data_IF_670796394231
#
_entry.id   IF_670796394231
#
_cell.length_a   1.000
_cell.length_b   1.000
_cell.length_c   1.000
_cell.angle_alpha   90.00
_cell.angle_beta   90.00
_cell.angle_gamma   90.00
#
_symmetry.space_group_name_H-M   'P 1'
#
loop_
_entity.id
_entity.type
_entity.pdbx_description
1 polymer ?
#
# COMPACT_ATOMS: atom_id res chain seq x y z
N UNK A 1 59.89 8.75 -13.99
CA UNK A 1 59.28 8.03 -14.98
C UNK A 1 58.62 6.70 -13.79
N UNK A 2 57.41 6.79 -13.12
CA UNK A 2 56.88 5.77 -12.83
C UNK A 2 55.31 5.95 -13.48
N UNK A 3 54.45 5.02 -13.77
CA UNK A 3 52.86 4.98 -14.07
C UNK A 3 52.70 4.39 -13.16
N UNK A 4 51.29 5.17 -12.19
CA UNK A 4 50.68 4.65 -11.41
C UNK A 4 49.25 4.08 -12.42
N UNK A 5 49.13 3.14 -12.22
CA UNK A 5 47.67 2.78 -12.78
C UNK A 5 46.47 3.02 -12.05
N UNK A 6 45.19 3.68 -12.07
CA UNK A 6 44.14 3.59 -11.73
C UNK A 6 43.73 2.35 -11.97
N UNK A 7 42.66 1.89 -10.85
CA UNK A 7 41.98 0.81 -10.62
C UNK A 7 40.54 1.62 -10.20
N UNK A 8 40.17 0.81 -11.14
CA UNK A 8 38.28 1.51 -11.74
C UNK A 8 37.44 1.15 -9.90
N UNK A 9 36.90 2.05 -9.58
CA UNK A 9 35.86 2.32 -8.71
C UNK A 9 34.58 1.97 -9.63
N UNK A 10 33.94 0.66 -9.70
CA UNK A 10 33.12 0.42 -10.50
C UNK A 10 32.27 -0.31 -9.44
N UNK A 11 31.89 -0.65 -7.96
CA UNK A 11 31.01 -1.21 -6.79
C UNK A 11 29.67 -0.71 -6.62
N UNK A 12 29.57 0.54 -6.41
CA UNK A 12 28.77 1.35 -5.62
C UNK A 12 27.80 1.80 -6.85
N UNK A 13 26.89 1.74 -7.44
CA UNK A 13 25.83 1.76 -8.94
C UNK A 13 25.08 0.81 -8.34
N UNK A 14 24.96 0.16 -8.21
CA UNK A 14 23.65 -1.27 -8.29
C UNK A 14 23.30 -1.05 -6.88
N UNK A 15 23.41 -0.52 -5.91
CA UNK A 15 23.01 -0.79 -5.04
C UNK A 15 22.45 0.44 -4.12
N UNK A 16 22.88 1.87 -5.22
CA UNK A 16 21.49 2.66 -5.28
C UNK A 16 20.63 2.75 -6.12
N UNK A 17 20.08 1.69 -6.96
CA UNK A 17 19.29 1.80 -7.92
C UNK A 17 18.10 0.80 -7.55
N UNK A 18 18.02 -0.15 -6.12
CA UNK A 18 17.45 -1.11 -5.53
C UNK A 18 16.44 -0.23 -4.38
N UNK A 19 17.19 0.47 -3.81
CA UNK A 19 16.52 1.15 -2.67
C UNK A 19 15.71 1.83 -3.60
N UNK A 20 15.46 2.61 -4.88
CA UNK A 20 14.63 3.23 -4.97
C UNK A 20 13.18 2.60 -5.70
N UNK A 21 13.46 1.25 -5.73
CA UNK A 21 11.95 0.75 -6.18
C UNK A 21 11.40 0.51 -5.70
N UNK A 22 10.71 -0.26 -3.76
CA UNK A 22 10.09 0.38 -3.19
C UNK A 22 10.04 1.96 -2.85
N UNK A 23 10.42 2.12 -3.19
CA UNK A 23 10.02 3.77 -3.06
C UNK A 23 9.19 4.75 -4.38
N UNK A 24 9.99 3.82 -5.58
CA UNK A 24 9.31 4.64 -7.04
C UNK A 24 7.80 5.32 -7.02
N UNK A 25 6.70 4.26 -5.82
CA UNK A 25 5.49 4.80 -6.19
C UNK A 25 5.02 6.03 -5.49
N UNK A 26 6.35 6.82 -4.62
CA UNK A 26 6.85 8.18 -4.28
C UNK A 26 7.22 9.00 -4.79
N UNK A 27 8.03 8.94 -6.01
CA UNK A 27 8.89 9.89 -6.35
C UNK A 27 8.38 10.60 -7.40
N UNK A 28 7.42 10.74 -8.32
CA UNK A 28 7.23 10.97 -9.73
C UNK A 28 6.35 12.12 -9.26
N UNK A 29 5.87 12.43 -8.18
CA UNK A 29 5.19 13.60 -8.37
C UNK A 29 6.33 15.13 -7.93
N UNK A 30 7.32 14.90 -7.80
CA UNK A 30 8.08 16.44 -7.53
C UNK A 30 8.42 17.09 -8.52
N UNK A 31 8.33 16.80 -9.95
CA UNK A 31 9.11 17.21 -11.11
C UNK A 31 8.32 18.01 -12.34
N UNK A 32 7.09 18.38 -11.64
CA UNK A 32 6.09 19.13 -12.47
C UNK A 32 5.29 20.36 -12.40
N UNK A 33 6.13 21.25 -11.60
CA UNK A 33 5.40 22.54 -11.27
C UNK A 33 6.23 23.91 -11.21
N UNK A 34 6.84 23.81 -12.75
CA UNK A 34 6.87 25.36 -13.00
C UNK A 34 6.20 25.22 -14.59
N UNK A 35 4.95 26.01 -14.94
CA UNK A 35 4.98 26.86 -15.56
C UNK A 35 2.96 27.21 -15.33
N UNK A 36 2.70 28.63 -15.23
CA UNK A 36 1.84 29.04 -15.47
C UNK A 36 0.55 29.64 -14.00
N UNK A 37 0.91 30.83 -14.10
CA UNK A 37 0.05 31.44 -13.42
C UNK A 37 -0.72 32.01 -14.23
N UNK A 38 -2.07 31.64 -13.87
CA UNK A 38 -3.24 32.21 -14.05
C UNK A 38 -4.39 32.66 -12.98
N UNK A 39 -4.53 33.83 -12.36
CA UNK A 39 -5.65 33.80 -11.46
C UNK A 39 -6.93 33.74 -12.45
N UNK A 40 -8.08 32.85 -11.54
CA UNK A 40 -9.00 33.27 -11.94
C UNK A 40 -9.73 32.48 -10.82
N UNK A 41 -10.63 33.75 -10.49
CA UNK A 41 -11.63 34.25 -9.44
C UNK A 41 -12.34 32.39 -8.69
N UNK A 42 -12.44 32.28 -7.50
CA UNK A 42 -13.04 31.75 -6.70
C UNK A 42 -15.17 31.92 -7.38
N UNK A 43 -15.54 30.97 -7.38
CA UNK A 43 -17.32 30.88 -7.42
C UNK A 43 -17.69 29.48 -6.88
N UNK A 44 -18.65 29.49 -5.90
CA UNK A 44 -18.83 28.67 -5.03
C UNK A 44 -20.59 27.73 -6.07
N UNK A 45 -19.26 26.29 -5.60
CA UNK A 45 -20.11 25.13 -6.11
C UNK A 45 -20.84 24.42 -4.70
N UNK A 46 -21.62 23.71 -4.22
CA UNK A 46 -21.87 22.90 -3.25
C UNK A 46 -21.43 21.54 -3.87
N UNK A 47 -20.77 21.05 -2.53
CA UNK A 47 -19.93 19.90 -2.46
C UNK A 47 -21.56 19.10 -1.66
N UNK A 48 -22.41 18.38 -2.61
CA UNK A 48 -22.84 17.55 -1.89
C UNK A 48 -22.62 15.66 -2.70
N UNK A 49 -22.62 14.49 -1.46
CA UNK A 49 -22.37 13.18 -2.08
C UNK A 49 -21.46 12.93 -2.66
N UNK A 50 -19.91 12.40 -1.67
CA UNK A 50 -19.27 11.87 -1.83
C UNK A 50 -19.68 10.01 -1.31
N UNK A 51 -19.64 9.34 -1.95
CA UNK A 51 -19.94 7.67 -1.59
C UNK A 51 -18.90 7.41 -0.41
N UNK A 52 -19.47 7.36 1.34
CA UNK A 52 -18.85 6.75 2.44
C UNK A 52 -18.53 5.19 2.01
N UNK A 53 -17.27 4.88 1.78
CA UNK A 53 -16.93 3.48 2.07
C UNK A 53 -17.05 3.40 3.36
N UNK A 54 -17.82 2.89 4.04
CA UNK A 54 -17.25 2.83 5.68
C UNK A 54 -16.54 1.26 5.60
N UNK A 55 -15.03 1.92 6.24
CA UNK A 55 -14.25 0.36 6.87
C UNK A 55 -15.29 1.01 8.17
N UNK A 56 -16.31 -0.14 8.65
CA UNK A 56 -16.42 -0.65 9.92
C UNK A 56 -15.02 -1.16 10.51
N UNK A 57 -14.17 -1.00 11.64
CA UNK A 57 -13.55 -2.29 12.45
C UNK A 57 -14.53 -2.38 13.20
N UNK A 58 -14.99 -3.66 13.30
CA UNK A 58 -15.71 -4.96 14.53
C UNK A 58 -15.27 -4.86 15.59
N UNK A 59 -15.03 -3.75 16.18
CA UNK A 59 -14.61 -3.58 17.53
C UNK A 59 -15.85 -4.92 18.46
N UNK A 60 -14.74 -5.80 19.23
CA UNK A 60 -15.42 -6.30 20.64
C UNK A 60 -16.56 -6.36 20.82
N UNK A 61 -17.57 -7.28 20.74
CA UNK A 61 -18.54 -7.58 21.61
C UNK A 61 -18.69 -8.09 22.91
N UNK A 62 -18.93 -7.17 23.73
CA UNK A 62 -18.93 -7.95 25.03
C UNK A 62 -19.88 -8.93 25.55
N UNK A 63 -19.54 -9.66 26.49
CA UNK A 63 -20.55 -10.83 27.15
C UNK A 63 -21.44 -10.19 27.73
N UNK A 64 -22.57 -10.22 27.15
CA UNK A 64 -23.73 -11.10 28.28
C UNK A 64 -24.28 -11.78 27.98
N UNK A 65 -24.05 -12.51 29.11
CA UNK A 65 -24.60 -14.29 29.42
C UNK A 65 -26.12 -14.26 29.48
N UNK A 66 -26.55 -14.79 28.79
CA UNK A 66 -28.15 -15.00 28.94
C UNK A 66 -28.49 -16.87 28.31
N UNK A 67 -28.23 -17.74 29.07
CA UNK A 67 -28.90 -19.30 28.85
C UNK A 67 -30.61 -19.27 28.32
N UNK A 68 -29.97 -19.84 27.24
CA UNK A 68 -31.03 -20.60 26.92
C UNK A 68 -31.01 -21.86 25.91
N UNK A 69 -31.67 -22.99 26.38
CA UNK A 69 -31.09 -24.24 25.98
C UNK A 69 -31.81 -24.77 24.34
N UNK A 70 -31.32 -25.48 23.54
CA UNK A 70 -31.63 -26.25 22.49
C UNK A 70 -31.86 -25.70 21.38
N UNK A 71 -31.44 -25.81 20.12
CA UNK A 71 -32.03 -26.76 18.85
C UNK A 71 -30.20 -27.11 18.39
N UNK A 72 -29.82 -28.39 18.41
CA UNK A 72 -29.13 -28.49 17.49
C UNK A 72 -29.97 -29.30 15.94
N UNK A 73 -29.50 -28.40 14.91
CA UNK A 73 -29.27 -28.74 13.78
C UNK A 73 -28.96 -27.87 12.54
N UNK A 74 -28.18 -28.32 11.81
CA UNK A 74 -27.45 -27.87 10.89
C UNK A 74 -26.24 -26.79 10.38
N UNK A 75 -25.28 -27.73 11.15
CA UNK A 75 -24.40 -27.31 10.19
C UNK A 75 -24.29 -27.34 8.50
N UNK A 76 -24.51 -26.47 7.80
CA UNK A 76 -24.65 -25.95 6.91
C UNK A 76 -23.11 -26.29 6.47
N UNK A 77 -22.50 -27.54 5.87
CA UNK A 77 -21.15 -28.06 4.84
C UNK A 77 -20.90 -26.37 4.38
N UNK A 78 -20.46 -25.57 4.32
CA UNK A 78 -19.87 -24.66 3.58
C UNK A 78 -18.86 -25.16 2.58
N UNK A 79 -19.55 -25.41 1.52
CA UNK A 79 -18.58 -25.75 -0.08
C UNK A 79 -17.24 -25.03 0.55
N UNK A 80 -16.35 -25.52 -0.36
CA UNK A 80 -15.12 -25.05 0.02
C UNK A 80 -15.18 -24.02 -1.42
N UNK A 81 -14.48 -23.09 -1.18
CA UNK A 81 -13.90 -21.64 -2.16
C UNK A 81 -14.20 -22.09 -3.35
N UNK A 82 -14.57 -22.57 -4.25
CA UNK A 82 -14.37 -22.28 -5.82
C UNK A 82 -13.90 -21.27 -6.55
N UNK A 83 -12.45 -21.05 -6.86
CA UNK A 83 -12.41 -19.86 -7.56
C UNK A 83 -12.42 -20.39 -9.00
N UNK A 84 -12.98 -19.22 -10.23
CA UNK A 84 -13.22 -19.72 -11.39
C UNK A 84 -11.91 -19.37 -12.34
N UNK A 85 -10.32 -19.13 -11.65
CA UNK A 85 -9.33 -18.88 -12.55
C UNK A 85 -9.18 -17.44 -12.70
N UNK A 86 -10.43 -16.50 -13.25
CA UNK A 86 -9.98 -15.17 -13.65
C UNK A 86 -10.21 -14.34 -12.41
N UNK A 87 -9.62 -13.12 -12.52
CA UNK A 87 -9.64 -11.70 -11.58
C UNK A 87 -9.97 -10.22 -12.12
N UNK A 88 -10.71 -9.66 -11.84
CA UNK A 88 -10.60 -8.38 -12.52
C UNK A 88 -10.07 -7.14 -11.57
N UNK A 89 -9.65 -6.35 -11.36
CA UNK A 89 -8.52 -5.47 -11.11
C UNK A 89 -8.77 -3.98 -11.99
N UNK A 90 -9.58 -2.91 -11.24
CA UNK A 90 -9.92 -1.63 -11.86
C UNK A 90 -8.17 -1.06 -12.07
N UNK A 91 -7.51 -0.74 -12.91
CA UNK A 91 -6.51 0.25 -12.71
C UNK A 91 -7.18 1.82 -12.67
N UNK A 92 -6.16 2.60 -12.03
CA UNK A 92 -5.94 3.69 -10.97
C UNK A 92 -5.59 4.69 -12.79
N UNK A 93 -5.95 5.57 -12.96
CA UNK A 93 -5.51 7.02 -14.06
C UNK A 93 -3.94 7.05 -12.99
N UNK A 94 -3.64 8.09 -14.01
CA UNK A 94 -2.01 8.41 -14.52
C UNK A 94 -1.60 9.28 -12.69
N UNK A 95 -0.78 8.41 -11.85
CA UNK A 95 -0.23 8.67 -10.46
C UNK A 95 -0.96 8.55 -9.69
N UNK A 96 -2.04 7.49 -9.60
CA UNK A 96 -3.49 6.82 -8.72
C UNK A 96 -4.11 7.64 -8.16
N UNK A 97 -4.29 8.53 -9.15
CA UNK A 97 -5.26 9.56 -8.95
C UNK A 97 -6.74 9.14 -8.84
N UNK A 98 -7.62 8.37 -9.06
CA UNK A 98 -8.41 7.40 -8.65
C UNK A 98 -9.16 6.22 -9.89
N UNK A 99 -9.72 5.49 -9.87
CA UNK A 99 -10.40 5.09 -10.69
C UNK A 99 -10.63 5.54 -12.06
N UNK A 100 -11.50 6.35 -12.25
CA UNK A 100 -11.89 7.08 -13.41
C UNK A 100 -10.36 7.77 -14.29
N UNK A 101 -10.39 7.39 -16.08
CA UNK A 101 -9.74 8.71 -16.69
C UNK A 101 -10.61 9.34 -17.52
N UNK A 102 -9.85 10.08 -17.83
CA UNK A 102 -10.52 11.55 -18.78
C UNK A 102 -10.41 10.86 -20.34
N UNK A 103 -9.27 10.23 -21.10
CA UNK A 103 -8.83 9.52 -22.08
C UNK A 103 -8.26 8.93 -21.59
N UNK A 104 -8.11 7.23 -23.06
CA UNK A 104 -7.39 5.95 -22.85
C UNK A 104 -6.73 5.83 -24.17
N UNK A 105 -5.49 5.69 -24.26
CA UNK A 105 -5.03 5.05 -24.93
C UNK A 105 -4.46 3.64 -25.25
N UNK A 106 -4.82 2.40 -25.62
CA UNK A 106 -4.53 1.90 -25.75
C UNK A 106 -4.12 0.29 -26.98
N UNK A 107 -3.05 -0.40 -26.87
CA UNK A 107 -2.91 -1.45 -28.05
C UNK A 107 -1.34 -1.43 -28.05
N UNK A 108 -0.76 -1.99 -29.07
CA UNK A 108 0.20 -1.80 -29.61
C UNK A 108 1.48 -0.88 -30.13
N UNK A 109 2.63 -0.86 -30.36
CA UNK A 109 3.35 -0.17 -31.18
C UNK A 109 2.63 0.31 -32.93
N UNK A 110 2.11 -0.46 -33.19
CA UNK A 110 1.74 -0.28 -34.50
C UNK A 110 0.01 -0.17 -34.52
N UNK A 111 -0.41 -0.32 -33.90
CA UNK A 111 -2.17 -0.02 -33.58
C UNK A 111 -2.84 0.02 -32.27
N UNK A 112 -2.76 1.63 -32.24
CA UNK A 112 -3.58 2.02 -31.21
C UNK A 112 -4.95 2.52 -31.01
N UNK A 113 -5.76 2.51 -29.92
CA UNK A 113 -7.27 3.09 -30.29
C UNK A 113 -7.09 4.08 -29.22
N UNK A 114 -8.12 4.74 -29.50
CA UNK A 114 -8.52 6.30 -28.53
C UNK A 114 -9.98 6.14 -28.23
N UNK A 115 -9.77 6.13 -26.96
CA UNK A 115 -11.24 6.29 -25.75
C UNK A 115 -10.96 7.98 -25.26
N UNK A 116 -12.10 8.26 -25.60
CA UNK A 116 -12.29 9.55 -24.46
C UNK A 116 -13.70 9.65 -23.80
N UNK A 117 -13.78 10.40 -22.37
CA UNK A 117 -14.88 9.97 -21.86
C UNK A 117 -16.04 11.27 -21.83
N UNK A 118 -17.11 10.43 -22.08
CA UNK A 118 -18.17 11.05 -22.65
C UNK A 118 -18.64 10.47 -24.16
N UNK A 119 -17.70 10.00 -24.72
CA UNK A 119 -18.48 9.29 -25.88
C UNK A 119 -19.19 7.75 -25.96
N UNK A 120 -19.95 7.87 -24.71
CA UNK A 120 -20.41 5.90 -24.50
C UNK A 120 -19.75 5.19 -24.66
N UNK A 121 -18.36 5.58 -24.60
CA UNK A 121 -17.46 4.01 -24.86
C UNK A 121 -17.61 2.63 -24.10
N UNK A 122 -18.30 1.68 -24.77
CA UNK A 122 -18.11 0.11 -24.27
C UNK A 122 -17.61 -1.09 -24.83
N UNK A 123 -16.25 -1.42 -24.14
CA UNK A 123 -15.62 -1.96 -25.37
C UNK A 123 -14.92 -2.92 -24.56
N UNK A 124 -14.31 -4.13 -25.05
CA UNK A 124 -13.45 -5.27 -24.63
C UNK A 124 -12.57 -5.40 -25.65
N UNK A 125 -10.66 -5.08 -24.93
CA UNK A 125 -10.39 -5.48 -26.03
C UNK A 125 -9.09 -6.91 -25.65
N UNK A 126 -8.93 -7.76 -26.22
CA UNK A 126 -8.01 -8.56 -25.96
C UNK A 126 -7.07 -8.43 -26.85
N UNK A 127 -5.96 -9.11 -26.82
CA UNK A 127 -4.21 -9.39 -27.18
C UNK A 127 -4.28 -10.20 -28.09
N UNK A 128 -5.17 -10.76 -28.65
CA UNK A 128 -5.20 -11.81 -29.97
C UNK A 128 -5.54 -11.02 -30.62
N UNK A 129 -6.61 -10.05 -30.76
CA UNK A 129 -7.34 -9.26 -31.18
C UNK A 129 -6.44 -7.91 -32.28
N UNK A 130 -5.50 -8.10 -31.36
CA UNK A 130 -4.15 -7.01 -31.76
C UNK A 130 -2.58 -8.03 -32.21
N UNK A 131 -2.57 -8.94 -32.59
CA UNK A 131 -1.75 -10.22 -32.44
C UNK A 131 -0.94 -10.02 -32.10
N UNK A 132 -0.93 -10.02 -30.24
CA UNK A 132 0.22 -10.03 -29.38
C UNK A 132 -0.41 -10.89 -27.53
N UNK A 133 0.92 -10.75 -26.99
CA UNK A 133 0.28 -11.36 -25.96
C UNK A 133 0.15 -10.24 -24.56
N UNK A 134 0.30 -8.95 -24.58
CA UNK A 134 0.04 -8.04 -24.15
C UNK A 134 -0.75 -6.40 -24.57
N UNK A 135 -1.57 -6.11 -24.10
CA UNK A 135 -1.67 -4.63 -24.17
C UNK A 135 -0.81 -3.64 -23.59
N UNK A 136 -0.78 -2.74 -24.28
CA UNK A 136 -0.26 -1.46 -23.65
C UNK A 136 -1.11 -0.35 -23.16
N UNK A 137 -1.52 0.35 -22.34
CA UNK A 137 -1.76 1.78 -22.01
C UNK A 137 -0.86 2.84 -22.02
N UNK A 138 -0.65 3.23 -23.32
CA UNK A 138 0.21 4.50 -23.72
C UNK A 138 -0.42 5.39 -22.91
N UNK A 139 -1.18 5.85 -22.37
CA UNK A 139 -1.82 6.85 -21.63
C UNK A 139 -1.42 7.25 -20.16
N UNK A 140 -1.04 6.05 -19.27
CA UNK A 140 -0.21 5.34 -18.27
C UNK A 140 0.79 5.62 -18.09
N UNK A 141 1.70 6.32 -16.94
CA UNK A 141 3.21 5.90 -16.60
C UNK A 141 2.87 5.76 -15.34
N UNK A 142 3.75 4.19 -15.16
CA UNK A 142 4.35 3.74 -13.85
C UNK A 142 5.82 3.96 -13.63
N UNK A 143 6.24 3.02 -13.05
CA UNK A 143 7.83 3.35 -12.67
C UNK A 143 8.17 2.27 -14.01
N UNK A 144 7.26 1.56 -14.68
CA UNK A 144 8.44 0.30 -15.94
C UNK A 144 7.92 1.44 -16.98
N UNK A 145 7.75 2.45 -17.03
CA UNK A 145 6.77 3.57 -18.29
C UNK A 145 5.48 3.03 -18.61
N UNK A 146 5.01 2.83 -19.87
CA UNK A 146 3.89 2.59 -19.88
C UNK A 146 3.12 1.06 -20.07
N UNK A 147 3.07 0.65 -18.61
CA UNK A 147 2.30 -0.64 -18.00
C UNK A 147 1.64 -1.46 -18.87
N UNK A 148 2.32 -2.94 -19.30
CA UNK A 148 1.03 -3.77 -20.13
C UNK A 148 0.75 -4.55 -19.51
N UNK A 149 -0.70 -5.17 -20.02
CA UNK A 149 -1.27 -6.26 -19.50
C UNK A 149 -1.80 -7.25 -20.19
N UNK A 150 -1.41 -8.26 -19.43
CA UNK A 150 -1.91 -9.82 -20.04
C UNK A 150 -3.56 -9.46 -19.84
N UNK A 151 -4.56 -10.37 -20.42
CA UNK A 151 -5.80 -10.79 -20.63
C UNK A 151 -6.61 -9.58 -21.34
N UNK A 152 -7.73 -9.58 -20.74
CA UNK A 152 -8.54 -8.56 -21.56
C UNK A 152 -8.40 -7.25 -20.87
N UNK A 153 -8.41 -6.54 -21.34
CA UNK A 153 -8.92 -5.02 -20.99
C UNK A 153 -10.66 -4.46 -21.44
N UNK A 154 -11.50 -4.36 -20.37
CA UNK A 154 -12.99 -3.62 -20.89
C UNK A 154 -12.08 -2.12 -20.46
N UNK A 155 -12.98 -1.25 -21.15
CA UNK A 155 -13.26 -0.16 -21.29
C UNK A 155 -14.72 0.15 -21.04
N UNK A 156 -15.34 0.66 -19.86
CA UNK A 156 -16.56 1.66 -19.80
C UNK A 156 -16.27 2.73 -19.38
N UNK A 157 -17.52 3.65 -20.16
CA UNK A 157 -17.93 4.89 -20.03
C UNK A 157 -19.05 5.30 -18.41
N UNK A 158 -18.18 5.93 -17.88
CA UNK A 158 -19.68 6.24 -16.59
C UNK A 158 -19.15 7.40 -16.67
N UNK A 159 -20.44 8.22 -15.72
CA UNK A 159 -20.68 9.79 -15.80
C UNK A 159 -19.12 10.52 -14.89
N UNK A 160 -18.86 9.46 -14.54
CA UNK A 160 -16.75 9.95 -13.96
C UNK A 160 -16.08 10.50 -14.68
N UNK A 161 -16.28 9.44 -15.57
CA UNK A 161 -14.97 9.01 -16.64
C UNK A 161 -14.95 7.81 -17.27
N UNK A 162 -13.89 7.12 -18.07
CA UNK A 162 -13.52 6.33 -18.48
C UNK A 162 -12.98 5.03 -17.13
N UNK A 163 -13.45 4.31 -17.02
CA UNK A 163 -13.07 3.08 -16.18
C UNK A 163 -12.79 1.95 -16.88
N UNK A 164 -11.11 1.63 -16.31
CA UNK A 164 -10.38 0.75 -17.39
C UNK A 164 -10.29 -0.99 -16.58
N UNK A 165 -10.33 -1.63 -16.58
CA UNK A 165 -10.76 -3.03 -15.87
C UNK A 165 -9.89 -3.70 -16.68
N UNK A 166 -8.82 -4.98 -15.70
CA UNK A 166 -8.12 -5.81 -16.56
C UNK A 166 -8.70 -7.55 -16.12
N UNK A 167 -9.49 -8.27 -16.69
CA UNK A 167 -9.46 -8.92 -16.52
C UNK A 167 -8.78 -9.92 -17.06
N UNK A 168 -8.40 -11.03 -15.78
CA UNK A 168 -6.75 -11.72 -16.27
C UNK A 168 -7.02 -13.22 -15.47
N UNK A 169 -6.32 -14.08 -15.42
CA UNK A 169 -6.32 -15.26 -15.13
C UNK A 169 -4.94 -14.99 -13.60
N UNK A 170 -5.49 -15.65 -12.49
CA UNK A 170 -4.60 -15.22 -11.37
C UNK A 170 -2.95 -15.59 -11.06
N UNK A 171 -2.45 -16.95 -12.20
CA UNK A 171 -1.51 -16.95 -11.68
C UNK A 171 -0.52 -15.55 -13.07
N UNK A 172 -1.10 -15.44 -14.14
CA UNK A 172 -0.94 -14.13 -14.99
C UNK A 172 -0.55 -13.26 -14.16
N UNK A 173 -1.85 -12.70 -13.36
CA UNK A 173 -1.63 -11.26 -13.01
C UNK A 173 -0.37 -11.00 -11.32
N UNK A 174 -0.32 -12.57 -10.92
CA UNK A 174 0.73 -12.61 -10.25
C UNK A 174 1.91 -12.23 -10.69
N UNK A 175 2.70 -12.25 -11.56
CA UNK A 175 3.45 -11.90 -12.86
C UNK A 175 3.76 -10.66 -12.66
N UNK A 176 2.83 -9.80 -12.60
CA UNK A 176 2.82 -8.20 -12.49
C UNK A 176 2.57 -7.69 -10.55
N UNK A 177 2.22 -8.36 -9.83
CA UNK A 177 1.86 -8.18 -8.96
C UNK A 177 3.52 -8.07 -7.87
N UNK A 178 3.99 -9.48 -7.62
CA UNK A 178 5.52 -9.82 -7.17
C UNK A 178 6.32 -8.86 -7.53
N UNK A 179 7.22 -8.78 -8.80
CA UNK A 179 8.04 -7.66 -9.10
C UNK A 179 7.59 -6.50 -8.66
N UNK A 180 6.45 -5.89 -8.47
CA UNK A 180 5.73 -4.51 -7.76
C UNK A 180 5.74 -4.15 -6.28
N UNK A 181 5.54 -4.98 -5.92
CA UNK A 181 5.68 -5.50 -4.46
C UNK A 181 7.15 -5.79 -3.73
N UNK A 182 7.87 -6.94 -4.35
CA UNK A 182 9.39 -6.99 -3.85
C UNK A 182 10.23 -7.24 -4.20
N UNK A 183 11.23 -6.55 -4.57
CA UNK A 183 12.13 -6.59 -5.48
C UNK A 183 12.44 -7.88 -6.02
N UNK A 184 13.24 -8.22 -7.21
CA UNK A 184 12.80 -9.39 -7.77
C UNK A 184 14.56 -10.28 -7.51
N UNK A 185 15.47 -8.99 -6.69
CA UNK A 185 16.42 -10.01 -6.20
C UNK A 185 16.69 -10.23 -4.82
N UNK A 186 15.46 -10.19 -4.54
CA UNK A 186 15.40 -11.43 -3.20
C UNK A 186 15.58 -12.56 -3.41
N UNK A 187 16.16 -13.54 -2.15
CA UNK A 187 16.01 -14.85 -2.18
C UNK A 187 14.85 -15.20 -2.82
N UNK A 188 15.04 -16.49 -3.76
CA UNK A 188 13.76 -17.18 -4.03
C UNK A 188 12.80 -17.52 -2.96
N UNK A 189 12.90 -17.97 -1.94
CA UNK A 189 12.27 -18.51 -0.90
C UNK A 189 11.30 -17.50 -0.27
N UNK A 190 12.24 -15.97 -0.28
CA UNK A 190 11.64 -14.73 0.18
C UNK A 190 10.27 -14.12 -0.99
N UNK A 191 10.83 -14.86 -2.17
CA UNK A 191 9.58 -14.31 -3.58
C UNK A 191 8.42 -15.50 -3.45
N UNK A 192 8.75 -16.81 -3.17
CA UNK A 192 8.01 -17.40 -3.03
C UNK A 192 6.85 -17.44 -2.05
N UNK A 193 7.24 -17.40 -0.72
CA UNK A 193 6.39 -16.75 0.22
C UNK A 193 5.47 -15.68 -0.08
N UNK A 194 6.18 -14.50 -1.07
CA UNK A 194 5.28 -13.36 -1.53
C UNK A 194 4.30 -13.83 -2.53
N UNK A 195 4.60 -14.71 -3.11
CA UNK A 195 3.67 -15.05 -4.07
C UNK A 195 2.64 -15.70 -4.03
N UNK A 196 3.02 -16.58 -2.31
CA UNK A 196 1.89 -17.47 -1.71
C UNK A 196 0.70 -16.30 -0.99
N UNK A 197 1.71 -15.47 -0.19
CA UNK A 197 0.69 -14.12 0.52
C UNK A 197 0.38 -13.17 -0.65
N UNK A 198 0.80 -13.15 -1.99
CA UNK A 198 -0.21 -11.87 -2.81
C UNK A 198 -1.47 -12.91 -3.04
N UNK A 199 -1.17 -14.11 -3.76
CA UNK A 199 -2.04 -15.04 -4.14
C UNK A 199 -3.59 -15.25 -2.94
N UNK A 200 -2.85 -15.46 -1.93
CA UNK A 200 -4.52 -15.51 -0.93
C UNK A 200 -4.76 -14.34 -0.84
N UNK A 201 -3.74 -13.04 -0.43
CA UNK A 201 -4.58 -11.88 -0.17
C UNK A 201 -5.80 -11.40 -1.38
N UNK A 202 -5.21 -11.64 -2.69
CA UNK A 202 -6.31 -11.35 -3.31
C UNK A 202 -7.79 -12.34 -3.71
N UNK A 203 -7.38 -13.51 -3.51
CA UNK A 203 -8.27 -14.65 -3.29
C UNK A 203 -9.44 -14.37 -2.29
N UNK A 204 -8.65 -13.49 -0.49
CA UNK A 204 -9.56 -13.18 0.48
C UNK A 204 -10.55 -11.98 -0.27
N UNK A 205 -10.05 -11.12 -0.31
CA UNK A 205 -10.19 -10.18 -0.82
C UNK A 205 -11.56 -10.36 -1.71
N UNK A 206 -11.23 -10.76 -2.87
CA UNK A 206 -12.31 -11.57 -3.72
C UNK A 206 -13.35 -11.71 -3.48
N UNK A 207 -13.16 -12.98 -2.34
CA UNK A 207 -14.29 -13.56 -1.39
C UNK A 207 -15.08 -12.75 -0.47
N UNK A 208 -14.00 -11.62 -0.12
CA UNK A 208 -15.43 -10.19 0.53
C UNK A 208 -15.65 -9.31 -0.22
N UNK A 209 -15.78 -9.77 -1.53
CA UNK A 209 -16.42 -8.56 -2.08
C UNK A 209 -15.56 -7.59 -2.38
N UNK A 210 -14.50 -7.25 -2.51
CA UNK A 210 -13.88 -5.76 -2.08
C UNK A 210 -13.47 -5.46 -3.80
N UNK A 211 -13.73 -3.61 -3.94
CA UNK A 211 -13.29 -3.62 -4.76
C UNK A 211 -11.42 -4.05 -5.28
N UNK A 212 -11.11 -4.20 -5.86
CA UNK A 212 -9.57 -4.73 -6.12
C UNK A 212 -9.01 -3.37 -7.40
N UNK A 213 -7.88 -2.66 -7.12
CA UNK A 213 -7.06 -2.09 -7.67
C UNK A 213 -5.60 -2.04 -7.86
N UNK A 214 -5.33 -1.49 -8.74
CA UNK A 214 -3.55 -1.61 -8.65
C UNK A 214 -2.65 -0.69 -8.18
N UNK A 215 -2.94 0.03 -7.10
CA UNK A 215 -2.37 0.47 -6.06
C UNK A 215 -2.34 0.05 -4.68
N UNK A 216 -1.25 0.67 -4.26
CA UNK A 216 -1.13 0.52 -2.83
C UNK A 216 -2.21 0.85 -1.51
N UNK A 217 -3.53 0.84 -2.10
CA UNK A 217 -4.66 0.80 -1.12
C UNK A 217 -4.66 -0.59 -0.97
N UNK A 218 -4.61 -1.21 -2.12
CA UNK A 218 -4.65 -3.07 -2.55
C UNK A 218 -3.36 -3.57 -2.64
N UNK A 219 -3.49 -3.94 -4.15
CA UNK A 219 -1.56 -4.75 -4.62
C UNK A 219 -1.18 -3.96 -5.62
N UNK A 220 -0.24 -2.95 -5.46
CA UNK A 220 0.45 -2.69 -6.74
C UNK A 220 0.54 -4.16 -7.79
N UNK A 221 0.36 -3.25 -9.08
CA UNK A 221 0.43 -4.00 -9.98
C UNK A 221 0.63 -3.33 -11.40
N UNK A 222 1.62 -4.20 -12.21
CA UNK A 222 2.21 -3.49 -12.97
C UNK A 222 3.16 -2.46 -13.00
N UNK A 223 3.50 -1.84 -11.79
CA UNK A 223 4.45 -0.78 -11.27
C UNK A 223 5.65 -1.00 -11.67
N UNK A 224 6.37 -2.27 -11.95
CA UNK A 224 7.53 -2.99 -12.17
C UNK A 224 7.17 -3.71 -13.44
N UNK A 225 8.42 -4.19 -14.61
CA UNK A 225 8.06 -4.80 -15.27
C UNK A 225 8.15 -6.74 -14.15
N UNK A 226 7.84 -7.00 -15.45
CA UNK A 226 8.02 -8.80 -14.98
C UNK A 226 9.31 -9.47 -14.89
N UNK A 227 9.67 -10.04 -13.94
CA UNK A 227 10.89 -10.72 -14.12
C UNK A 227 11.10 -12.43 -14.08
N UNK A 228 11.83 -12.78 -14.76
CA UNK A 228 11.98 -14.35 -14.71
C UNK A 228 12.01 -15.04 -13.48
N UNK A 229 13.02 -14.45 -12.32
CA UNK A 229 12.85 -15.18 -10.69
C UNK A 229 11.58 -14.94 -9.94
N UNK A 230 11.21 -13.36 -10.47
CA UNK A 230 9.45 -13.70 -9.78
C UNK A 230 8.68 -14.67 -10.80
N UNK A 231 8.70 -14.80 -12.12
CA UNK A 231 7.67 -15.51 -12.70
C UNK A 231 8.20 -17.49 -11.92
N UNK A 232 9.70 -17.92 -11.60
CA UNK A 232 9.43 -19.20 -11.90
C UNK A 232 9.47 -19.30 -10.54
N UNK A 233 9.47 -18.10 -8.93
CA UNK A 233 8.65 -18.27 -7.83
C UNK A 233 6.93 -18.65 -8.04
N UNK A 234 6.51 -17.62 -8.60
CA UNK A 234 4.67 -18.06 -8.86
C UNK A 234 4.69 -19.43 -9.52
N UNK A 235 5.28 -19.71 -10.37
CA UNK A 235 4.89 -21.20 -11.08
C UNK A 235 5.86 -22.02 -9.67
N UNK A 236 6.42 -22.43 -9.12
CA UNK A 236 7.20 -22.80 -8.74
C UNK A 236 5.70 -23.42 -7.21
N UNK A 237 5.39 -22.26 -6.68
CA UNK A 237 4.06 -22.46 -5.77
C UNK A 237 2.58 -22.05 -6.11
N UNK A 238 2.57 -22.55 -7.60
CA UNK A 238 1.29 -22.14 -8.26
C UNK A 238 0.08 -22.75 -7.41
N UNK A 239 -1.07 -22.49 -6.88
CA UNK A 239 -2.65 -23.20 -6.58
C UNK A 239 -2.28 -23.15 -4.96
N UNK A 240 -1.01 -22.43 -4.55
CA UNK A 240 -0.49 -22.53 -3.51
C UNK A 240 -0.97 -21.02 -2.20
N UNK A 241 -2.15 -21.33 -1.42
CA UNK A 241 -2.45 -20.57 -0.52
C UNK A 241 -2.50 -20.65 1.03
N UNK A 242 -2.38 -19.79 1.59
CA UNK A 242 -3.01 -19.72 3.21
C UNK A 242 -4.06 -20.12 3.49
N UNK A 243 -4.69 -21.06 3.82
CA UNK A 243 -6.17 -21.04 4.74
C UNK A 243 -6.39 -20.86 6.21
N UNK A 244 -7.90 -20.56 6.04
CA UNK A 244 -8.59 -20.79 7.72
C UNK A 244 -8.85 -22.13 8.33
N UNK A 245 -7.91 -23.47 7.24
CA UNK A 245 -8.30 -24.76 7.90
C UNK A 245 -9.68 -25.11 7.63
N UNK A 246 -10.31 -24.43 7.00
CA UNK A 246 -11.81 -24.59 6.32
C UNK A 246 -11.46 -24.88 4.89
N UNK A 247 -10.50 -24.53 3.96
CA UNK A 247 -9.96 -24.35 2.86
C UNK A 247 -10.33 -23.24 2.20
N UNK A 248 -10.56 -22.16 3.19
CA UNK A 248 -11.03 -20.31 2.36
C UNK A 248 -9.55 -19.61 2.36
N UNK A 249 -9.31 -18.67 1.55
CA UNK A 249 -8.13 -18.19 1.90
C UNK A 249 -8.70 -17.33 3.18
N UNK A 250 -7.25 -16.93 4.04
CA UNK A 250 -7.22 -16.52 5.27
C UNK A 250 -6.86 -15.03 4.86
N UNK A 251 -7.66 -14.36 5.95
CA UNK A 251 -7.38 -12.90 6.11
C UNK A 251 -5.93 -12.86 6.68
N UNK A 252 -4.67 -12.28 5.23
CA UNK A 252 -3.26 -11.96 5.53
C UNK A 252 -3.55 -10.68 5.20
N UNK A 253 -1.91 -10.32 5.78
CA UNK A 253 -1.10 -9.04 5.41
C UNK A 253 0.13 -9.43 5.18
N UNK A 254 1.01 -8.27 4.52
CA UNK A 254 2.59 -7.82 4.52
C UNK A 254 2.64 -6.84 4.40
N UNK A 255 4.11 -6.61 4.76
CA UNK A 255 4.68 -4.70 4.91
C UNK A 255 5.57 -5.00 4.59
N UNK A 256 6.92 -3.77 4.52
CA UNK A 256 8.12 -3.63 4.21
C UNK A 256 9.16 -3.91 4.96
N UNK A 257 8.82 -3.75 6.14
CA UNK A 257 9.90 -3.85 7.02
C UNK A 257 9.83 -3.67 8.82
N UNK A 258 9.93 -4.57 9.71
CA UNK A 258 9.83 -4.95 10.68
C UNK A 258 10.56 -3.99 11.96
N UNK A 259 10.04 -3.22 12.54
CA UNK A 259 10.82 -2.48 13.89
C UNK A 259 10.90 -3.77 14.72
N UNK A 260 10.53 -4.79 14.96
CA UNK A 260 10.77 -5.50 15.96
C UNK A 260 11.43 -6.54 15.91
N UNK A 261 11.80 -7.05 14.68
CA UNK A 261 12.28 -8.43 14.22
C UNK A 261 14.27 -7.91 14.12
N UNK A 262 15.17 -8.31 15.35
CA UNK A 262 16.40 -8.57 15.03
C UNK A 262 17.10 -9.12 13.28
N UNK A 263 16.63 -9.83 12.76
CA UNK A 263 17.14 -10.59 11.85
C UNK A 263 16.78 -9.15 10.62
N UNK A 264 15.95 -8.13 10.93
CA UNK A 264 16.43 -7.19 9.79
C UNK A 264 17.32 -5.73 10.53
N UNK A 265 17.35 -5.63 11.55
CA UNK A 265 19.04 -4.83 12.07
C UNK A 265 19.71 -4.29 11.07
N UNK A 266 19.84 -5.04 9.74
CA UNK A 266 20.78 -4.33 8.52
C UNK A 266 19.75 -3.28 7.83
N UNK A 267 18.55 -3.62 7.84
CA UNK A 267 17.66 -2.66 6.97
C UNK A 267 17.38 -1.23 7.20
N UNK A 268 17.76 -0.33 6.50
CA UNK A 268 17.53 1.15 6.44
C UNK A 268 16.15 1.67 7.28
N UNK A 269 15.18 0.81 6.68
CA UNK A 269 13.97 1.18 7.40
C UNK A 269 14.06 0.94 8.94
N UNK A 270 14.57 -0.28 9.33
CA UNK A 270 14.65 -0.70 11.01
C UNK A 270 14.51 0.38 11.84
N UNK A 271 15.54 1.81 11.72
CA UNK A 271 15.33 3.23 12.65
C UNK A 271 15.20 3.90 11.84
N UNK A 272 14.56 5.26 11.89
CA UNK A 272 13.95 6.12 11.68
C UNK A 272 13.98 7.53 12.63
N UNK A 273 14.27 8.97 12.35
CA UNK A 273 13.71 9.81 12.78
C UNK A 273 13.16 10.59 11.59
N UNK A 274 11.70 11.67 12.40
CA UNK A 274 10.99 12.42 11.76
C UNK A 274 10.98 13.42 12.60
N UNK A 275 11.06 14.44 11.97
CA UNK A 275 10.83 16.15 12.39
C UNK A 275 10.00 17.04 11.94
N UNK A 276 8.65 17.20 12.79
CA UNK A 276 8.02 18.67 12.19
C UNK A 276 8.63 19.86 12.98
N UNK A 277 9.60 20.47 12.49
CA UNK A 277 9.95 21.61 14.25
C UNK A 277 9.24 23.08 13.59
N UNK A 278 8.41 22.77 12.41
CA UNK A 278 7.77 24.35 12.75
C UNK A 278 5.98 23.74 11.97
N UNK A 279 6.12 23.17 12.95
CA UNK A 279 4.28 22.89 12.71
C UNK A 279 3.39 24.12 12.23
N UNK A 280 2.54 24.02 11.35
CA UNK A 280 1.44 24.24 11.48
C UNK A 280 0.26 23.98 12.09
N UNK A 281 -0.19 24.47 13.05
CA UNK A 281 -1.63 24.03 13.43
C UNK A 281 -3.09 23.96 12.60
N UNK A 282 -2.91 25.06 11.99
CA UNK A 282 -4.01 24.75 11.11
C UNK A 282 -4.02 23.40 10.31
N UNK A 283 -2.70 22.72 9.37
CA UNK A 283 -3.14 21.83 9.14
C UNK A 283 -3.22 20.25 9.84
N UNK A 284 -2.66 20.65 10.78
CA UNK A 284 -2.71 19.65 11.89
C UNK A 284 -3.89 19.16 12.28
N UNK A 285 -4.74 20.68 12.39
CA UNK A 285 -6.28 20.35 12.90
C UNK A 285 -7.34 19.78 11.64
N UNK A 286 -6.94 20.29 10.28
CA UNK A 286 -7.21 19.61 8.95
C UNK A 286 -7.37 18.05 8.89
N UNK A 287 -5.87 18.34 9.17
CA UNK A 287 -5.37 16.49 9.29
C UNK A 287 -6.35 15.27 9.95
N UNK A 288 -6.52 16.10 11.20
CA UNK A 288 -7.43 15.37 12.24
C UNK A 288 -9.13 15.60 11.44
N UNK A 289 -9.27 16.26 11.26
CA UNK A 289 -10.68 16.33 10.77
C UNK A 289 -10.95 15.64 9.41
N UNK A 290 -9.85 15.37 8.76
CA UNK A 290 -10.17 14.33 7.55
C UNK A 290 -9.74 12.97 7.92
N UNK A 291 -9.48 12.52 9.17
CA UNK A 291 -9.48 11.31 10.29
C UNK A 291 -11.33 11.25 10.65
N UNK A 292 -11.46 12.27 11.27
CA UNK A 292 -12.51 12.36 12.63
C UNK A 292 -13.14 13.37 11.98
N UNK A 293 -14.25 13.50 11.48
CA UNK A 293 -14.91 14.72 10.65
C UNK A 293 -15.27 15.79 12.05
N UNK A 294 -15.43 17.10 12.16
CA UNK A 294 -15.88 17.69 13.14
C UNK A 294 -15.11 17.54 14.79
N UNK A 295 -14.42 16.88 14.70
CA UNK A 295 -13.35 16.87 15.79
C UNK A 295 -12.90 18.12 16.31
N UNK A 296 -12.45 18.77 15.27
CA UNK A 296 -11.89 20.75 15.40
C UNK A 296 -12.61 21.33 14.86
N UNK A 297 -13.23 22.09 15.70
CA UNK A 297 -14.55 23.41 15.02
C UNK A 297 -13.89 24.38 14.28
N UNK A 298 -13.09 24.79 14.98
CA UNK A 298 -12.29 26.22 14.42
C UNK A 298 -10.97 25.86 14.00
N UNK A 299 -10.74 25.25 13.03
CA UNK A 299 -9.23 24.72 12.54
C UNK A 299 -8.30 26.04 12.90
N UNK A 300 -8.92 27.14 12.00
CA UNK A 300 -7.96 28.44 12.11
C UNK A 300 -7.43 29.20 13.34
N UNK A 301 -8.66 28.66 14.31
CA UNK A 301 -8.15 29.19 15.61
C UNK A 301 -7.56 28.21 16.64
N UNK A 302 -7.69 26.88 15.81
CA UNK A 302 -7.36 25.98 17.48
C UNK A 302 -5.73 26.07 17.17
N UNK A 303 -5.49 26.00 18.45
CA UNK A 303 -3.95 26.08 19.14
C UNK A 303 -3.20 24.62 19.86
N UNK A 304 -2.60 24.01 19.75
CA UNK A 304 -2.06 23.21 20.61
C UNK A 304 -1.25 23.04 21.51
N UNK A 305 -1.33 22.70 22.79
CA UNK A 305 -0.59 22.79 23.97
C UNK A 305 0.58 21.44 24.10
N UNK A 306 -0.15 20.09 24.07
CA UNK A 306 0.75 19.21 23.74
C UNK A 306 0.07 17.96 22.91
N UNK A 307 0.65 16.56 22.71
CA UNK A 307 -0.08 15.78 22.58
C UNK A 307 1.02 14.47 22.54
N UNK A 308 0.25 13.42 23.31
CA UNK A 308 0.84 12.13 23.55
C UNK A 308 0.41 10.85 22.73
N UNK A 309 0.94 9.59 23.34
CA UNK A 309 0.28 8.46 22.63
C UNK A 309 0.06 7.70 24.31
N UNK A 310 -1.49 7.82 24.15
CA UNK A 310 -1.94 7.37 25.28
C UNK A 310 -2.24 5.15 25.27
N UNK A 311 -1.72 5.24 24.29
CA UNK A 311 -2.44 3.63 23.76
C UNK A 311 -1.66 3.22 22.75
N UNK A 312 -1.42 1.94 23.49
CA UNK A 312 -0.68 1.13 22.14
C UNK A 312 -1.30 -0.05 22.06
N UNK A 313 -0.60 -0.83 20.78
CA UNK A 313 -1.35 -2.20 20.80
C UNK A 313 -0.64 -3.14 21.11
N UNK A 314 -0.92 -4.66 21.54
CA UNK A 314 0.04 -5.47 22.11
C UNK A 314 1.19 -5.42 21.72
N UNK A 315 1.55 -5.64 20.51
CA UNK A 315 2.47 -5.23 19.65
C UNK A 315 3.91 -4.16 19.58
N UNK A 316 3.39 -2.99 20.55
CA UNK A 316 4.03 -1.67 21.03
C UNK A 316 3.27 -0.50 19.83
N UNK A 317 2.79 -0.65 19.02
CA UNK A 317 2.13 0.00 18.32
C UNK A 317 1.29 1.33 18.72
N UNK A 318 1.40 2.41 18.23
CA UNK A 318 0.50 3.29 18.76
C UNK A 318 -1.09 2.85 18.40
N UNK A 319 -2.15 3.36 19.18
CA UNK A 319 -3.28 3.26 18.87
C UNK A 319 -3.99 4.55 19.32
N UNK A 320 -3.74 5.05 20.25
CA UNK A 320 -4.74 5.94 20.41
C UNK A 320 -3.54 7.22 20.47
N UNK A 321 -3.75 8.39 20.28
CA UNK A 321 -2.76 9.57 20.14
C UNK A 321 -4.18 11.18 20.71
N UNK A 322 -3.25 11.34 22.01
CA UNK A 322 -4.02 12.17 22.56
C UNK A 322 -3.67 14.10 22.19
N UNK A 323 -4.39 14.84 22.34
CA UNK A 323 -4.03 16.35 21.62
C UNK A 323 -4.74 17.42 22.73
N UNK A 324 -4.00 17.50 23.57
CA UNK A 324 -4.55 18.75 24.41
C UNK A 324 -4.54 20.09 23.44
N UNK A 325 -5.94 20.81 23.42
CA UNK A 325 -6.50 21.89 21.95
C UNK A 325 -6.80 22.86 23.14
N UNK A 326 -7.56 24.03 22.64
CA UNK A 326 -7.92 25.59 22.61
C UNK A 326 -9.24 25.00 23.12
N UNK A 327 -9.68 23.83 22.14
CA UNK A 327 -10.93 23.22 22.12
C UNK A 327 -11.19 22.10 23.11
N UNK A 328 -9.99 21.72 24.16
CA UNK A 328 -10.50 20.46 24.83
C UNK A 328 -9.66 19.57 24.22
N UNK A 329 -9.99 18.65 24.84
CA UNK A 329 -9.04 17.35 24.50
C UNK A 329 -9.78 16.79 23.41
N UNK A 330 -8.16 15.96 22.35
CA UNK A 330 -8.87 15.43 21.16
C UNK A 330 -7.77 14.15 21.27
N UNK A 331 -8.75 12.67 21.28
CA UNK A 331 -8.46 11.76 20.63
C UNK A 331 -8.58 11.17 19.40
N UNK A 332 -7.55 10.73 18.61
CA UNK A 332 -7.26 9.92 17.45
C UNK A 332 -7.06 8.75 17.59
N UNK A 333 -7.45 7.73 17.22
CA UNK A 333 -7.72 6.55 17.60
C UNK A 333 -7.39 5.59 15.95
N UNK A 334 -6.68 4.49 16.26
CA UNK A 334 -5.82 3.52 14.97
C UNK A 334 -4.93 3.81 14.75
N UNK A 335 -3.94 3.42 14.64
CA UNK A 335 -2.49 3.37 13.86
C UNK A 335 -2.60 4.10 12.41
N UNK A 336 -3.30 3.77 11.67
CA UNK A 336 -3.33 4.24 10.10
C UNK A 336 -3.75 5.54 10.38
N UNK A 337 -4.71 6.22 11.24
CA UNK A 337 -5.11 7.35 11.39
C UNK A 337 -3.72 8.42 12.21
N UNK A 338 -3.31 7.62 13.13
CA UNK A 338 -2.32 8.47 13.70
C UNK A 338 -0.68 8.40 12.76
N UNK A 339 -0.81 7.80 12.42
CA UNK A 339 0.35 8.20 11.26
C UNK A 339 0.16 9.27 10.05
N UNK A 340 -1.47 9.15 9.83
CA UNK A 340 -1.86 10.12 8.77
C UNK A 340 -2.03 11.80 8.99
N UNK A 341 -2.42 11.71 10.72
CA UNK A 341 -2.52 13.07 11.25
C UNK A 341 -0.52 13.56 11.83
N UNK A 342 0.01 12.97 12.28
CA UNK A 342 1.77 12.77 11.97
C UNK A 342 2.58 13.57 11.29
N UNK A 343 1.84 12.73 10.24
CA UNK A 343 2.69 13.26 8.71
C UNK A 343 2.30 14.88 7.99
N UNK A 344 3.03 15.52 7.76
CA UNK A 344 2.70 16.64 7.21
C UNK A 344 3.01 16.96 5.44
N UNK A 345 3.58 16.27 4.91
CA UNK A 345 3.16 15.78 3.64
C UNK A 345 4.52 16.66 2.53
N UNK A 346 5.40 17.17 3.82
CA UNK A 346 6.53 18.01 3.65
C UNK A 346 7.95 17.87 4.71
N UNK A 347 7.85 17.32 5.49
CA UNK A 347 8.66 16.65 6.30
C UNK A 347 9.44 15.24 5.46
N UNK A 348 10.76 15.09 6.27
CA UNK A 348 11.50 13.71 6.03
C UNK A 348 11.68 13.01 7.06
N UNK A 349 11.57 11.76 6.72
CA UNK A 349 12.33 10.39 7.61
C UNK A 349 13.94 10.79 7.43
N UNK A 350 14.54 10.14 8.45
CA UNK A 350 15.79 10.06 8.40
C UNK A 350 15.86 8.11 8.97
N UNK A 351 16.62 8.18 7.66
CA UNK A 351 16.91 6.77 7.77
C UNK A 351 18.13 5.73 8.61
N UNK A 352 18.67 4.92 8.85
CA UNK A 352 19.13 4.43 9.49
C UNK A 352 20.97 4.63 9.40
N UNK A 353 20.98 5.08 8.10
CA UNK A 353 22.11 5.06 6.77
C UNK A 353 22.33 7.15 6.90
N UNK A 354 21.32 7.38 7.41
CA UNK A 354 21.52 9.38 7.56
C UNK A 354 20.35 9.28 5.94
N UNK A 355 20.10 8.30 4.87
CA UNK A 355 19.10 8.69 3.86
C UNK A 355 18.12 9.39 4.47
N UNK A 356 17.64 10.60 3.47
CA UNK A 356 16.78 10.95 3.66
C UNK A 356 15.70 11.00 2.61
N UNK A 357 13.99 10.99 3.07
CA UNK A 357 13.18 10.02 2.49
C UNK A 357 11.78 11.24 2.62
N UNK A 358 11.57 12.37 1.50
CA UNK A 358 10.13 12.68 2.24
C UNK A 358 8.88 11.76 2.08
N UNK A 359 8.23 11.80 3.30
CA UNK A 359 6.43 11.30 3.60
C UNK A 359 5.58 12.13 3.56
N UNK A 360 5.04 11.46 2.12
CA UNK A 360 4.08 12.79 1.63
C UNK A 360 2.59 12.61 2.32
N UNK A 361 2.51 11.21 2.69
CA UNK A 361 1.03 10.89 3.29
C UNK A 361 1.00 10.41 4.52
N UNK A 362 1.49 9.26 4.70
CA UNK A 362 1.85 8.21 5.99
C UNK A 362 3.28 8.89 6.87
N UNK A 363 3.60 9.08 8.09
CA UNK A 363 4.71 8.42 8.76
C UNK A 363 4.93 6.88 8.69
N UNK A 364 6.40 6.68 8.15
CA UNK A 364 6.56 5.10 8.19
C UNK A 364 5.93 4.04 8.89
N UNK A 365 5.73 4.25 10.04
CA UNK A 365 5.16 2.98 10.92
C UNK A 365 4.59 3.46 12.02
N UNK A 366 3.98 2.78 12.75
CA UNK A 366 3.50 3.13 14.15
C UNK A 366 4.29 2.50 14.97
N UNK A 367 5.42 2.01 15.13
CA UNK A 367 6.11 1.75 16.14
C UNK A 367 7.14 3.45 16.07
N UNK A 368 6.73 3.89 17.41
CA UNK A 368 8.08 5.37 17.56
C UNK A 368 7.31 5.84 18.79
N UNK A 369 8.94 6.65 19.65
CA UNK A 369 8.52 7.69 20.81
C UNK A 369 8.13 8.57 19.91
N UNK A 370 7.68 9.38 20.69
CA UNK A 370 7.41 10.78 20.48
C UNK A 370 7.77 12.45 21.61
N UNK A 371 8.13 12.97 21.06
CA UNK A 371 8.62 14.07 21.95
C UNK A 371 8.09 15.91 21.31
N UNK A 372 7.34 16.78 22.15
CA UNK A 372 6.77 17.51 21.82
C UNK A 372 7.67 18.73 21.61
N UNK A 373 7.96 19.58 20.93
CA UNK A 373 8.45 20.73 20.78
C UNK A 373 7.65 22.08 21.41
N UNK A 374 7.91 22.55 22.57
CA UNK A 374 7.24 23.72 22.85
C UNK A 374 7.81 25.33 22.59
N UNK A 375 7.12 26.40 22.89
CA UNK A 375 7.46 27.86 22.23
C UNK A 375 5.78 28.48 23.54
N UNK A 376 6.49 28.39 24.60
CA UNK A 376 5.74 29.14 26.27
C UNK A 376 5.17 28.07 26.25
N UNK A 377 3.72 27.87 26.18
CA UNK A 377 2.18 27.43 26.73
C UNK A 377 1.86 26.22 25.21
N UNK A 378 2.69 26.89 24.13
CA UNK A 378 2.35 26.49 22.85
C UNK A 378 2.98 25.04 22.25
N UNK A 379 2.80 23.78 21.86
CA UNK A 379 3.33 23.24 21.33
C UNK A 379 3.75 23.53 19.77
N UNK A 380 4.75 23.65 19.57
CA UNK A 380 5.15 24.36 17.55
C UNK A 380 5.73 23.62 16.89
N UNK A 381 5.63 21.95 17.26
CA UNK A 381 6.84 20.74 16.65
C UNK A 381 6.82 19.86 17.51
N UNK A 382 6.99 18.70 16.81
CA UNK A 382 7.15 17.01 17.56
C UNK A 382 8.75 16.68 16.40
N UNK A 383 9.22 15.91 17.61
CA UNK A 383 9.80 14.97 16.95
C UNK A 383 9.49 13.25 17.00
N UNK A 384 9.41 12.58 16.30
CA UNK A 384 9.54 11.23 15.94
C UNK A 384 10.60 10.45 16.37
N UNK A 385 11.20 9.39 17.15
CA UNK A 385 11.72 8.21 16.90
C UNK A 385 11.66 6.75 16.82
N UNK A 386 11.61 6.23 15.82
CA UNK A 386 10.86 5.17 15.47
C UNK A 386 12.04 3.91 14.73
N UNK A 387 11.12 2.80 14.05
CA UNK A 387 11.40 1.75 13.30
C UNK A 387 10.06 1.35 12.55
N UNK A 388 10.65 0.46 11.50
CA UNK A 388 9.85 0.28 10.63
C UNK A 388 9.11 0.00 9.51
N UNK A 389 8.43 0.37 7.96
CA UNK A 389 8.20 0.68 7.16
C UNK A 389 7.11 -0.23 6.80
N UNK A 390 5.65 0.03 6.73
CA UNK A 390 4.19 -0.16 6.78
C UNK A 390 3.42 -0.52 7.83
N UNK A 391 2.62 -1.05 7.67
CA UNK A 391 1.50 -1.38 9.08
C UNK A 391 1.93 -2.25 9.87
N UNK A 392 2.79 -3.29 9.79
CA UNK A 392 3.31 -4.19 10.91
C UNK A 392 2.81 -5.44 11.52
N UNK A 393 1.03 -5.54 10.04
CA UNK A 393 0.32 -7.06 10.34
C UNK A 393 1.33 -8.26 9.19
N UNK A 394 1.27 -9.26 9.41
CA UNK A 394 1.26 -10.22 8.76
C UNK A 394 3.22 -10.01 8.36
N UNK A 395 3.47 -10.84 7.37
CA UNK A 395 4.54 -11.12 7.01
C UNK A 395 5.50 -9.71 6.63
N UNK A 396 6.87 -9.37 6.73
CA UNK A 396 7.78 -8.70 6.91
C UNK A 396 8.21 -8.95 5.71
N UNK A 397 8.54 -8.01 4.70
CA UNK A 397 9.11 -8.50 3.24
C UNK A 397 10.49 -8.21 3.46
N UNK A 398 11.44 -7.81 4.37
CA UNK A 398 12.99 -7.91 4.68
C UNK A 398 12.99 -9.32 5.61
N UNK A 399 11.59 -8.98 6.29
CA UNK A 399 12.19 -10.39 7.64
C UNK A 399 11.84 -11.95 6.33
N UNK A 400 11.27 -11.48 5.59
CA UNK A 400 11.52 -12.66 4.72
C UNK A 400 12.91 -13.02 3.92
N UNK A 401 13.14 -11.75 3.24
CA UNK A 401 14.71 -11.95 2.80
C UNK A 401 15.26 -12.65 3.60
N UNK A 402 15.83 -12.03 5.20
CA UNK A 402 16.61 -12.02 6.47
C UNK A 402 16.66 -13.35 6.28
N UNK A 403 15.37 -14.18 6.52
CA UNK A 403 14.86 -15.69 6.75
C UNK A 403 15.55 -16.67 5.88
N UNK A 404 15.61 -16.36 4.62
CA UNK A 404 15.81 -17.30 3.17
C UNK A 404 17.24 -17.41 2.85
N UNK A 405 17.70 -16.06 3.65
CA UNK A 405 19.39 -16.45 3.27
C UNK A 405 20.14 -16.58 4.74
N UNK A 406 19.11 -16.94 5.83
CA UNK A 406 19.23 -17.63 6.60
C UNK A 406 19.40 -19.21 6.64
N UNK A 407 18.92 -19.62 5.23
CA UNK A 407 18.47 -20.73 4.94
C UNK A 407 17.17 -21.24 4.91
N UNK A 408 16.11 -20.84 5.68
CA UNK A 408 14.56 -21.08 5.42
C UNK A 408 14.22 -20.90 4.53
N UNK A 409 13.45 -21.85 4.08
CA UNK A 409 12.05 -22.52 3.35
C UNK A 409 10.91 -21.73 3.38
N UNK A 410 10.37 -21.18 2.09
CA UNK A 410 9.01 -20.35 1.91
C UNK A 410 8.05 -21.15 2.64
N UNK A 411 8.07 -22.40 3.32
CA UNK A 411 7.16 -22.71 4.22
C UNK A 411 7.59 -22.71 5.61
N UNK A 412 8.74 -22.12 5.75
CA UNK A 412 9.56 -22.25 7.31
C UNK A 412 8.94 -20.65 7.71
N UNK A 413 9.20 -19.88 6.69
CA UNK A 413 9.08 -18.36 6.85
C UNK A 413 7.21 -18.27 6.72
N UNK A 414 6.87 -18.91 6.25
CA UNK A 414 4.96 -18.34 5.79
C UNK A 414 4.72 -19.03 7.57
N UNK A 415 4.80 -20.01 8.12
CA UNK A 415 4.91 -20.49 9.51
C UNK A 415 4.91 -19.79 10.35
N UNK A 416 6.27 -19.69 10.02
CA UNK A 416 6.65 -18.27 11.70
C UNK A 416 5.82 -17.05 11.48
N UNK A 417 4.98 -16.51 10.11
CA UNK A 417 4.27 -14.65 10.37
C UNK A 417 2.67 -15.47 10.02
N UNK A 418 2.88 -16.81 10.16
CA UNK A 418 1.15 -17.18 10.11
C UNK A 418 1.05 -18.52 11.04
N UNK A 419 1.45 -18.47 12.19
CA UNK A 419 1.20 -20.17 12.55
C UNK A 419 0.13 -20.77 12.54
N UNK A 420 -0.95 -19.73 13.34
CA UNK A 420 -2.47 -20.41 12.97
C UNK A 420 -2.45 -21.00 11.59
N UNK A 421 -2.19 -20.66 10.69
CA UNK A 421 -2.92 -20.85 9.26
C UNK A 421 -2.28 -22.22 8.55
N UNK A 422 -2.63 -22.43 7.78
CA UNK A 422 -2.58 -23.87 6.55
C UNK A 422 -1.90 -23.35 5.34
N UNK A 423 -0.24 -24.02 4.78
CA UNK A 423 -0.43 -23.69 3.69
C UNK A 423 -1.29 -25.13 2.99
N UNK A 424 -1.91 -24.45 1.69
CA UNK A 424 -2.61 -25.45 0.96
C UNK A 424 -2.61 -25.40 -0.14
N UNK A 425 -2.22 -26.40 -1.40
CA UNK A 425 -2.51 -26.13 -2.79
C UNK A 425 -3.99 -26.46 -3.12
N UNK A 426 -4.08 -25.70 -4.14
CA UNK A 426 -5.64 -25.70 -4.90
C UNK A 426 -5.50 -26.01 -6.59
#
# INVERSE_FOLDING_TARGET
MKRISKKNASGNSIYMKIAVVVLGSLFLLANHNQASNRQVSAENIPLKETLEADFTETDAVEKKSAETENTVDNITETKPFKFSGKIQIHIQSDGYRGLFHDRLIVGTEERKEYYQAGDGTNVVLSPEAFHTETLTVYSLNRTCGNPRYHGTLHITDRPEGLLLTNEIELEDYLQGVLPSEMPAGYPEEALKAQAVCARTYVLYQQLQGAVLDDSTNFQVYNNVASDERCNAAIASTAGEILSDGKGNPAEIYYYSTSALDEAERSENWYRWEYANEQMSAVNLATRINSCQPGTIREPSKCKFYGMEITGHREDGRAQELELSTTEGTVCVVGEYAIRLVLCDGVSKAVLQDGTEVTMEKLIPSGFFSMETIQKGKFMIGYRLSGGGFGHGNGMSQNGAKAYANQGESYEEILARYYPDLKLESR
#
